data_IF_359781629340
#
_entry.id   IF_359781629340
#
_cell.length_a   1.000
_cell.length_b   1.000
_cell.length_c   1.000
_cell.angle_alpha   90.00
_cell.angle_beta   90.00
_cell.angle_gamma   90.00
#
_symmetry.space_group_name_H-M   'P 1'
#
loop_
_entity.id
_entity.type
_entity.pdbx_description
1 polymer ?
#
# COMPACT_ATOMS: atom_id res chain seq x y z
N UNK A 1 -32.48 -49.63 38.24
CA UNK A 1 -31.51 -49.57 36.93
C UNK A 1 -31.73 -48.29 36.42
N UNK A 2 -31.13 -47.34 36.70
CA UNK A 2 -30.32 -46.20 36.02
C UNK A 2 -29.90 -46.19 34.15
N UNK A 3 -30.70 -45.85 33.38
CA UNK A 3 -30.76 -45.47 31.82
C UNK A 3 -29.46 -45.46 31.39
N UNK A 4 -28.57 -46.42 31.56
CA UNK A 4 -27.47 -46.55 30.18
C UNK A 4 -27.82 -46.09 28.92
N UNK A 5 -28.51 -46.23 28.35
CA UNK A 5 -29.04 -45.12 27.09
C UNK A 5 -29.07 -43.85 27.62
N UNK A 6 -29.53 -43.40 28.88
CA UNK A 6 -29.34 -41.81 29.12
C UNK A 6 -27.94 -41.42 28.97
N UNK A 7 -27.08 -42.03 29.52
CA UNK A 7 -25.76 -41.56 29.69
C UNK A 7 -24.74 -41.85 28.04
N UNK A 8 -25.16 -42.57 27.65
CA UNK A 8 -24.29 -42.65 26.15
C UNK A 8 -24.54 -41.48 24.99
N UNK A 9 -26.36 -40.81 25.68
CA UNK A 9 -26.86 -39.71 24.45
C UNK A 9 -26.48 -38.51 25.00
N UNK A 10 -26.06 -38.43 26.14
CA UNK A 10 -25.26 -37.30 26.98
C UNK A 10 -23.75 -37.56 26.28
N UNK A 11 -23.14 -38.32 26.37
CA UNK A 11 -21.77 -38.52 26.20
C UNK A 11 -21.35 -38.12 24.77
N UNK A 12 -22.70 -38.18 23.83
CA UNK A 12 -22.23 -38.62 22.48
C UNK A 12 -22.68 -37.10 21.79
N UNK A 13 -23.86 -36.19 22.59
CA UNK A 13 -23.78 -35.19 22.96
C UNK A 13 -22.77 -34.11 23.11
N UNK A 14 -21.87 -34.42 23.93
CA UNK A 14 -20.51 -33.48 24.29
C UNK A 14 -19.57 -34.08 23.32
N UNK A 15 -19.22 -34.84 22.36
CA UNK A 15 -18.38 -35.59 21.25
C UNK A 15 -18.57 -34.65 20.27
N UNK A 16 -20.29 -33.99 19.93
CA UNK A 16 -20.00 -33.20 18.67
C UNK A 16 -20.11 -31.59 19.09
N UNK A 17 -19.85 -31.26 20.25
CA UNK A 17 -19.64 -30.20 20.78
C UNK A 17 -18.48 -29.67 19.38
N UNK A 18 -18.87 -29.04 18.97
CA UNK A 18 -17.40 -27.92 17.91
C UNK A 18 -17.36 -27.13 18.94
N UNK A 19 -16.07 -27.01 20.09
CA UNK A 19 -15.48 -26.18 20.69
C UNK A 19 -15.56 -24.81 20.29
N UNK A 20 -16.76 -23.87 19.94
CA UNK A 20 -16.51 -22.29 19.22
C UNK A 20 -15.80 -21.82 19.81
N UNK A 21 -14.36 -21.54 18.91
CA UNK A 21 -13.42 -21.01 19.05
C UNK A 21 -13.87 -19.37 20.22
N UNK A 22 -13.13 -19.04 21.33
CA UNK A 22 -13.09 -18.00 21.69
C UNK A 22 -12.29 -16.68 21.56
N UNK A 23 -12.94 -15.63 21.41
CA UNK A 23 -12.59 -14.78 21.22
C UNK A 23 -10.82 -14.44 21.34
N UNK A 24 -10.76 -14.77 23.08
CA UNK A 24 -9.14 -14.90 23.52
C UNK A 24 -8.20 -15.65 22.35
N UNK A 25 -8.59 -16.79 22.33
CA UNK A 25 -7.75 -17.62 21.97
C UNK A 25 -7.34 -16.88 20.05
N UNK A 26 -8.60 -17.13 19.68
CA UNK A 26 -8.27 -16.68 17.83
C UNK A 26 -7.53 -15.59 18.11
N UNK A 27 -7.51 -13.96 18.59
CA UNK A 27 -6.72 -12.80 19.40
C UNK A 27 -4.99 -13.22 19.63
N UNK A 28 -5.28 -14.53 20.78
CA UNK A 28 -3.68 -15.21 21.33
C UNK A 28 -3.06 -15.85 19.77
N UNK A 29 -3.80 -16.55 19.00
CA UNK A 29 -3.41 -16.96 17.60
C UNK A 29 -2.57 -15.95 16.40
N UNK A 30 -3.33 -14.77 16.85
CA UNK A 30 -3.14 -13.77 15.65
C UNK A 30 -1.68 -13.31 16.16
N UNK A 31 -1.43 -12.98 17.35
CA UNK A 31 -0.41 -12.85 17.80
C UNK A 31 0.53 -13.16 17.60
N UNK A 32 0.42 -14.52 17.81
CA UNK A 32 1.44 -15.52 17.85
C UNK A 32 2.04 -15.44 16.51
N UNK A 33 1.10 -15.66 15.40
CA UNK A 33 1.89 -15.62 14.05
C UNK A 33 2.16 -14.71 13.75
N UNK A 34 1.67 -13.40 13.96
CA UNK A 34 2.32 -12.25 13.65
C UNK A 34 3.07 -11.43 12.63
N UNK A 35 2.42 -12.22 11.23
CA UNK A 35 2.12 -11.53 10.27
C UNK A 35 0.83 -11.25 9.99
N UNK A 36 0.34 -10.13 8.59
CA UNK A 36 -0.72 -9.32 8.23
C UNK A 36 -0.52 -10.10 6.71
N UNK A 37 -1.98 -11.19 6.79
CA UNK A 37 -1.77 -12.14 5.55
C UNK A 37 -3.10 -11.51 4.80
N UNK A 38 -2.94 -11.45 3.46
CA UNK A 38 -3.74 -11.58 2.21
C UNK A 38 -4.55 -12.70 2.52
N UNK A 39 -5.94 -12.76 1.75
CA UNK A 39 -6.70 -13.58 0.81
C UNK A 39 -5.41 -14.67 -0.10
N UNK A 40 -5.20 -15.79 -0.41
CA UNK A 40 -4.03 -16.37 -0.48
C UNK A 40 -4.66 -17.16 -2.38
N UNK A 41 -6.32 -17.34 -2.12
CA UNK A 41 -7.48 -18.08 -3.14
C UNK A 41 -7.57 -19.58 -2.49
N UNK A 42 -6.47 -20.20 -1.64
CA UNK A 42 -6.84 -21.60 -0.60
C UNK A 42 -7.98 -21.48 0.27
N UNK A 43 -9.24 -22.14 -0.47
CA UNK A 43 -10.35 -22.18 0.56
C UNK A 43 -10.19 -22.91 1.70
N UNK A 44 -8.95 -23.57 1.72
CA UNK A 44 -8.62 -24.68 3.16
C UNK A 44 -7.14 -24.27 3.78
N UNK A 45 -6.82 -23.18 4.53
CA UNK A 45 -5.94 -23.33 5.68
C UNK A 45 -5.57 -24.25 5.98
N UNK A 46 -4.02 -25.07 6.76
CA UNK A 46 -3.89 -26.24 7.48
C UNK A 46 -4.25 -25.86 9.07
N UNK A 47 -5.36 -25.84 9.45
CA UNK A 47 -5.94 -25.79 10.39
C UNK A 47 -5.28 -26.78 12.01
N UNK A 48 -5.43 -26.38 12.89
CA UNK A 48 -5.15 -27.04 14.45
C UNK A 48 -6.34 -27.21 14.59
N UNK A 49 -6.15 -28.59 15.87
CA UNK A 49 -6.91 -29.26 16.63
C UNK A 49 -8.28 -28.40 16.96
N UNK A 50 -8.12 -27.19 17.09
CA UNK A 50 -9.26 -26.21 18.01
C UNK A 50 -9.78 -25.32 16.64
N UNK A 51 -9.49 -25.86 15.48
CA UNK A 51 -9.90 -25.50 14.43
C UNK A 51 -9.33 -23.73 14.16
N UNK A 52 -8.05 -23.25 14.45
CA UNK A 52 -7.60 -22.16 13.98
C UNK A 52 -6.62 -22.88 12.90
N UNK A 53 -6.29 -21.42 12.02
CA UNK A 53 -5.25 -21.65 11.25
C UNK A 53 -3.58 -21.45 11.62
N UNK A 54 -2.64 -22.42 11.32
CA UNK A 54 -1.48 -22.13 12.30
C UNK A 54 -0.58 -21.41 11.40
N UNK A 55 -0.75 -20.97 9.69
CA UNK A 55 -0.10 -20.58 9.00
C UNK A 55 -0.90 -19.00 8.00
N UNK A 56 -2.27 -19.05 8.85
CA UNK A 56 -2.51 -17.78 7.71
C UNK A 56 -3.62 -16.97 8.65
N UNK A 57 -3.04 -15.67 9.01
CA UNK A 57 -4.11 -14.92 9.85
C UNK A 57 -5.49 -14.38 9.12
N UNK A 58 -5.11 -14.42 7.74
CA UNK A 58 -6.35 -13.95 7.16
C UNK A 58 -7.85 -14.72 7.83
N UNK A 59 -7.69 -16.05 7.41
CA UNK A 59 -8.43 -16.77 8.16
C UNK A 59 -8.95 -16.75 9.53
N UNK A 60 -8.02 -16.37 10.09
CA UNK A 60 -8.40 -16.62 12.34
C UNK A 60 -8.86 -15.28 12.20
N UNK A 61 -8.76 -13.93 11.62
CA UNK A 61 -9.32 -12.94 11.54
C UNK A 61 -11.03 -12.70 10.89
N UNK A 62 -11.01 -13.14 9.91
CA UNK A 62 -12.50 -13.58 9.38
C UNK A 62 -13.44 -14.78 10.12
N UNK A 63 -12.60 -15.58 11.19
CA UNK A 63 -13.31 -16.47 12.70
C UNK A 63 -13.71 -15.22 13.67
N UNK A 64 -12.54 -14.51 13.56
CA UNK A 64 -12.93 -13.68 14.95
C UNK A 64 -14.04 -12.27 14.35
N UNK A 65 -13.84 -11.91 13.14
CA UNK A 65 -15.64 -11.17 12.79
C UNK A 65 -16.37 -11.80 12.79
N UNK A 66 -16.66 -12.59 12.51
CA UNK A 66 -17.97 -13.33 12.86
C UNK A 66 -18.54 -13.77 14.46
N UNK A 67 -17.74 -13.21 15.21
CA UNK A 67 -18.11 -13.41 16.77
C UNK A 67 -17.92 -11.99 17.78
N UNK A 68 -17.02 -10.79 17.00
CA UNK A 68 -16.30 -9.83 17.61
C UNK A 68 -17.58 -8.89 17.45
N UNK A 69 -18.00 -7.79 18.27
CA UNK A 69 -18.72 -6.66 18.09
C UNK A 69 -18.11 -5.39 17.42
N UNK A 70 -18.46 -4.62 17.22
CA UNK A 70 -18.40 -3.55 16.51
C UNK A 70 -17.45 -2.25 17.61
N UNK A 71 -17.89 -2.25 18.39
CA UNK A 71 -17.25 -2.18 19.49
C UNK A 71 -16.16 -2.50 20.03
N UNK A 72 -15.90 -3.37 19.93
CA UNK A 72 -14.84 -4.52 20.26
C UNK A 72 -13.69 -4.67 19.36
N UNK A 73 -13.74 -4.39 17.68
CA UNK A 73 -13.22 -3.92 16.56
C UNK A 73 -12.83 -2.23 16.77
N UNK A 74 -13.00 -1.63 17.57
CA UNK A 74 -12.71 -0.44 17.70
C UNK A 74 -11.92 -0.28 18.55
N UNK A 75 -11.73 -1.27 19.29
CA UNK A 75 -10.75 -1.23 20.28
C UNK A 75 -9.25 -1.87 20.03
N UNK A 76 -10.22 -2.83 19.21
CA UNK A 76 -8.87 -3.14 18.32
C UNK A 76 -7.70 -2.45 17.21
N UNK A 77 -8.51 -1.28 16.93
CA UNK A 77 -7.30 -0.69 16.47
C UNK A 77 -6.67 0.26 16.79
N UNK A 78 -6.85 0.38 18.17
CA UNK A 78 -6.28 1.21 19.36
C UNK A 78 -4.85 -0.51 19.99
N UNK A 79 -4.88 -1.43 19.75
CA UNK A 79 -4.30 -2.71 20.65
C UNK A 79 -3.05 -2.58 19.97
N UNK A 80 -2.35 -3.10 20.72
CA UNK A 80 -0.07 -2.70 20.59
C UNK A 80 -0.14 -3.52 19.50
N UNK A 81 -0.25 -4.83 19.61
CA UNK A 81 -0.32 -5.62 18.07
C UNK A 81 -0.36 -5.28 17.10
N UNK A 82 0.14 -4.71 15.89
CA UNK A 82 -0.19 -3.94 14.57
C UNK A 82 -0.76 -5.04 13.49
N UNK A 83 -1.11 -6.03 13.64
CA UNK A 83 -1.55 -6.79 13.01
C UNK A 83 -3.33 -6.89 13.40
N UNK A 84 -3.53 -6.97 14.56
CA UNK A 84 -4.85 -6.75 14.92
C UNK A 84 -5.52 -5.61 14.72
N UNK A 85 -4.60 -4.76 14.48
CA UNK A 85 -4.75 -2.98 14.96
C UNK A 85 -4.60 -2.72 13.28
N UNK A 86 -4.00 -3.37 12.10
CA UNK A 86 -4.49 -3.05 10.85
C UNK A 86 -5.67 -3.83 10.15
N UNK A 87 -6.06 -5.38 10.50
CA UNK A 87 -7.18 -5.54 9.95
C UNK A 87 -8.56 -4.90 10.75
N UNK A 88 -8.42 -4.71 12.18
CA UNK A 88 -9.35 -3.44 12.82
C UNK A 88 -9.39 -2.45 11.80
N UNK A 89 -8.97 -2.25 11.32
CA UNK A 89 -8.93 -0.69 10.71
C UNK A 89 -9.46 -0.72 9.43
N UNK A 90 -8.91 -2.30 9.02
CA UNK A 90 -9.32 -2.53 7.54
C UNK A 90 -10.69 -2.88 7.52
N UNK A 91 -11.15 -3.59 8.23
CA UNK A 91 -12.64 -3.94 8.17
C UNK A 91 -13.76 -2.67 8.85
N UNK A 92 -13.08 -1.77 9.48
CA UNK A 92 -13.86 -0.80 9.77
C UNK A 92 -13.72 0.72 9.08
N UNK A 93 -13.43 0.05 7.70
CA UNK A 93 -12.86 1.32 6.59
C UNK A 93 -13.92 0.80 5.78
N UNK A 94 -13.94 -0.82 5.31
CA UNK A 94 -15.02 -1.39 4.17
C UNK A 94 -16.56 -0.62 4.80
N UNK A 95 -16.93 -1.16 5.95
CA UNK A 95 -18.24 -0.33 6.61
C UNK A 95 -18.64 1.04 6.50
N UNK A 96 -19.70 0.98 5.63
CA UNK A 96 -19.94 2.68 5.41
C UNK A 96 -20.61 3.30 7.06
N UNK A 97 -19.62 2.63 7.80
CA UNK A 97 -19.73 3.19 9.13
C UNK A 97 -18.78 3.94 9.76
N UNK A 98 -19.51 5.57 10.06
CA UNK A 98 -18.00 6.24 10.61
C UNK A 98 -17.14 6.12 11.72
N UNK A 99 -17.05 4.80 12.25
CA UNK A 99 -16.89 4.10 13.37
C UNK A 99 -14.62 4.38 13.65
N UNK A 100 -14.30 4.70 12.19
CA UNK A 100 -13.12 5.37 12.41
C UNK A 100 -12.68 6.63 11.25
N UNK A 101 -11.87 7.19 11.81
CA UNK A 101 -11.15 8.55 11.48
C UNK A 101 -9.98 8.06 10.65
N UNK A 102 -10.38 7.54 9.75
CA UNK A 102 -9.28 6.88 8.65
C UNK A 102 -8.25 7.85 8.31
N UNK A 103 -8.21 8.94 8.28
CA UNK A 103 -6.85 10.36 7.68
C UNK A 103 -6.38 10.26 9.08
N UNK A 104 -6.75 10.39 10.33
CA UNK A 104 -6.04 9.83 11.30
C UNK A 104 -5.12 9.05 11.62
N UNK A 105 -5.96 7.91 11.06
CA UNK A 105 -4.87 6.52 11.07
C UNK A 105 -4.09 6.55 10.61
N UNK A 106 -3.95 6.97 9.17
CA UNK A 106 -2.72 7.12 8.07
C UNK A 106 -1.91 7.98 8.72
N UNK A 107 -2.06 9.43 9.10
CA UNK A 107 -1.38 10.15 9.67
C UNK A 107 -0.80 10.06 10.28
N UNK A 108 -1.34 9.28 11.66
CA UNK A 108 -0.80 8.78 12.66
C UNK A 108 0.50 7.54 12.42
N UNK A 109 -0.30 7.17 11.74
CA UNK A 109 1.10 5.83 11.40
C UNK A 109 2.44 6.40 10.36
N UNK A 110 1.85 7.34 9.42
CA UNK A 110 3.19 8.06 8.77
C UNK A 110 3.70 8.48 10.09
N UNK A 111 3.49 9.31 11.09
CA UNK A 111 4.44 9.43 12.41
C UNK A 111 4.97 8.53 12.83
N UNK A 112 4.45 7.25 12.89
CA UNK A 112 5.30 6.39 13.51
C UNK A 112 6.06 5.42 12.97
N UNK A 113 5.75 5.37 11.84
CA UNK A 113 6.58 4.46 10.65
C UNK A 113 6.99 2.74 10.94
N UNK A 114 6.05 2.54 11.37
CA UNK A 114 6.35 0.81 11.73
C UNK A 114 6.40 0.23 10.54
N UNK A 115 6.76 -0.86 10.29
CA UNK A 115 7.21 -2.16 9.37
C UNK A 115 6.87 -3.67 10.04
N UNK A 116 5.49 -4.00 9.32
CA UNK A 116 5.25 -4.80 9.41
C UNK A 116 5.78 -6.33 8.96
N UNK A 117 5.82 -7.48 8.70
CA UNK A 117 5.57 -8.57 7.97
C UNK A 117 4.54 -8.85 7.14
N UNK A 118 4.25 -8.73 5.38
CA UNK A 118 2.97 -9.43 5.44
C UNK A 118 3.52 -10.42 4.17
N UNK A 119 2.02 -11.53 3.88
CA UNK A 119 1.73 -12.52 3.52
C UNK A 119 0.50 -12.62 2.09
N UNK A 120 2.01 -12.60 1.12
CA UNK A 120 0.68 -12.71 0.04
C UNK A 120 0.84 -14.24 -1.02
N UNK A 121 0.05 -15.48 -0.24
CA UNK A 121 -0.06 -15.98 -0.65
C UNK A 121 1.80 -16.94 0.12
N UNK A 122 2.50 -17.32 -0.84
CA UNK A 122 4.20 -17.87 -0.63
C UNK A 122 5.01 -16.53 -0.34
N UNK A 123 4.36 -15.26 -0.92
CA UNK A 123 5.42 -14.02 -1.13
C UNK A 123 5.31 -13.51 0.55
N UNK A 124 6.38 -13.45 0.96
CA UNK A 124 7.00 -12.85 2.40
C UNK A 124 7.59 -11.36 2.23
N UNK A 125 6.50 -10.24 2.68
CA UNK A 125 7.50 -9.37 2.37
C UNK A 125 7.38 -8.06 3.82
N UNK A 126 7.98 -6.80 3.58
CA UNK A 126 7.60 -5.99 4.86
C UNK A 126 7.10 -4.61 4.24
N UNK A 127 6.07 -4.32 4.77
CA UNK A 127 5.48 -3.04 4.98
C UNK A 127 5.34 -2.13 5.73
N UNK A 128 5.21 -1.09 5.29
CA UNK A 128 5.27 0.38 5.91
C UNK A 128 3.32 0.20 6.89
N UNK A 129 3.38 0.16 7.84
CA UNK A 129 2.27 0.11 8.25
C UNK A 129 0.95 1.39 7.85
N UNK A 130 1.54 2.69 7.43
CA UNK A 130 0.95 3.97 6.78
C UNK A 130 0.52 3.59 5.26
N UNK A 131 1.45 2.86 4.74
CA UNK A 131 1.08 2.59 3.41
C UNK A 131 0.37 1.36 3.06
N UNK A 132 0.57 0.33 3.65
CA UNK A 132 -0.88 -0.67 4.01
C UNK A 132 -2.45 0.54 4.36
N UNK A 133 -2.38 0.51 5.17
CA UNK A 133 -3.83 1.86 5.49
C UNK A 133 -4.09 2.41 4.27
N UNK A 134 -3.20 3.15 3.65
CA UNK A 134 -3.38 3.86 2.31
C UNK A 134 -3.86 3.63 1.68
N UNK A 135 -3.28 2.58 0.95
CA UNK A 135 -3.32 1.38 -0.03
C UNK A 135 -5.17 1.23 0.25
N UNK A 136 -5.10 0.34 1.16
CA UNK A 136 -6.26 -0.10 1.34
C UNK A 136 -7.80 0.80 1.05
N UNK A 137 -7.28 2.16 1.60
CA UNK A 137 -8.38 2.87 1.75
C UNK A 137 -8.60 3.54 0.37
N UNK A 138 -7.40 3.77 -0.45
CA UNK A 138 -7.23 3.89 -2.35
C UNK A 138 -8.43 2.89 -2.61
N UNK A 139 -8.37 1.77 -2.77
CA UNK A 139 -8.69 0.80 -2.90
C UNK A 139 -9.90 0.48 -2.58
N UNK A 140 -10.58 0.36 -1.70
CA UNK A 140 -11.71 0.76 -1.25
C UNK A 140 -12.67 1.40 -2.42
N UNK A 141 -12.13 3.06 -2.58
CA UNK A 141 -12.25 4.04 -3.02
C UNK A 141 -12.66 3.43 -4.54
N UNK A 142 -11.82 3.06 -5.23
CA UNK A 142 -12.01 1.99 -6.53
C UNK A 142 -12.94 1.35 -6.25
N UNK A 143 -13.00 -0.04 -5.23
CA UNK A 143 -13.91 -0.92 -5.64
C UNK A 143 -15.25 -0.52 -5.39
N UNK A 144 -15.54 0.32 -4.33
CA UNK A 144 -17.01 0.91 -4.47
C UNK A 144 -17.57 1.08 -5.36
N UNK A 145 -16.50 2.28 -6.43
CA UNK A 145 -16.96 2.46 -7.73
C UNK A 145 -17.57 1.38 -8.85
N UNK A 146 -16.71 0.48 -8.66
CA UNK A 146 -16.36 -0.44 -9.51
C UNK A 146 -17.71 -1.74 -9.26
N UNK A 147 -18.30 -1.75 -8.10
CA UNK A 147 -19.45 -2.38 -7.79
C UNK A 147 -21.01 -2.14 -8.27
N UNK A 148 -21.82 -2.71 -8.58
CA UNK A 148 -22.22 -3.19 -9.72
C UNK A 148 -23.10 -2.14 -10.49
N UNK A 149 -23.08 -2.81 -11.98
CA UNK A 149 -23.04 -3.57 -12.70
C UNK A 149 -22.08 -3.67 -13.37
N UNK A 150 -21.35 -5.31 -12.84
CA UNK A 150 -20.34 -5.60 -13.57
C UNK A 150 -19.72 -4.97 -15.07
N UNK A 151 -19.08 -4.18 -14.70
CA UNK A 151 -18.52 -3.73 -15.55
C UNK A 151 -17.37 -4.09 -16.13
N UNK A 152 -16.90 -5.12 -17.35
CA UNK A 152 -15.74 -6.06 -17.41
C UNK A 152 -15.11 -5.38 -18.28
N UNK A 153 -14.92 -4.58 -19.34
CA UNK A 153 -14.33 -3.42 -19.81
C UNK A 153 -12.99 -3.05 -18.91
N UNK A 154 -11.75 -3.65 -19.18
CA UNK A 154 -10.80 -2.90 -18.46
C UNK A 154 -10.67 -0.89 -18.30
N UNK A 155 -10.81 -0.77 -19.65
CA UNK A 155 -10.46 1.03 -20.15
C UNK A 155 -11.98 1.67 -19.11
N UNK A 156 -12.82 1.30 -19.28
CA UNK A 156 -14.13 1.41 -18.80
C UNK A 156 -14.29 1.38 -16.97
N UNK A 157 -13.89 0.41 -16.33
CA UNK A 157 -13.54 0.17 -15.02
C UNK A 157 -12.07 1.21 -14.36
N UNK A 158 -11.31 1.45 -15.09
CA UNK A 158 -10.29 2.18 -14.75
C UNK A 158 -10.50 3.71 -14.95
N UNK A 159 -11.78 4.14 -15.94
CA UNK A 159 -12.23 5.53 -15.77
C UNK A 159 -13.91 5.46 -14.93
N UNK A 160 -13.77 4.78 -14.58
CA UNK A 160 -14.83 4.72 -13.47
C UNK A 160 -14.21 5.10 -12.14
N UNK A 161 -13.15 4.18 -11.65
CA UNK A 161 -11.82 4.26 -10.83
C UNK A 161 -11.20 5.63 -10.79
N UNK A 162 -10.74 6.41 -11.61
CA UNK A 162 -10.11 7.61 -11.64
C UNK A 162 -11.64 8.31 -11.70
N UNK A 163 -12.48 8.10 -11.63
CA UNK A 163 -13.46 9.27 -11.59
C UNK A 163 -13.74 8.93 -9.89
N UNK A 164 -14.14 8.00 -9.55
CA UNK A 164 -14.32 7.79 -8.09
C UNK A 164 -13.08 8.30 -7.15
N UNK A 165 -11.97 8.29 -7.21
CA UNK A 165 -11.03 8.83 -7.17
C UNK A 165 -10.70 10.11 -6.87
N UNK A 166 -11.27 11.04 -7.81
CA UNK A 166 -11.23 12.48 -7.85
C UNK A 166 -12.32 12.81 -7.48
N UNK A 167 -13.29 11.90 -7.12
CA UNK A 167 -14.75 12.67 -6.41
C UNK A 167 -15.06 12.22 -5.34
N UNK A 168 -13.74 11.40 -4.34
CA UNK A 168 -13.92 11.09 -2.75
C UNK A 168 -13.36 12.08 -2.46
N UNK A 169 -13.77 13.02 -1.42
CA UNK A 169 -13.60 14.38 -0.52
C UNK A 169 -12.04 14.13 0.35
N UNK A 170 -12.66 12.85 1.14
CA UNK A 170 -11.75 12.52 2.28
C UNK A 170 -10.49 11.92 1.75
N UNK A 171 -10.09 11.19 0.51
CA UNK A 171 -9.21 11.11 -0.25
C UNK A 171 -8.18 12.10 -0.67
N UNK A 172 -9.03 12.64 -1.34
CA UNK A 172 -8.05 14.41 -1.42
C UNK A 172 -8.03 15.18 -0.27
N UNK A 173 -8.99 15.04 0.54
CA UNK A 173 -8.08 15.78 2.12
C UNK A 173 -6.28 15.05 2.64
N UNK A 174 -6.68 14.06 2.43
CA UNK A 174 -5.69 12.97 2.83
C UNK A 174 -4.43 12.79 1.93
N UNK A 175 -4.79 12.86 0.43
CA UNK A 175 -3.74 12.81 -0.26
C UNK A 175 -3.07 14.54 -0.23
N UNK A 176 -3.46 15.70 -0.32
CA UNK A 176 -3.50 17.43 0.15
C UNK A 176 -2.47 17.02 1.73
N UNK A 177 -2.81 16.60 2.50
CA UNK A 177 -1.74 16.25 3.75
C UNK A 177 -0.56 15.66 3.55
N UNK A 178 -1.22 14.85 3.18
CA UNK A 178 0.32 13.68 2.45
C UNK A 178 1.51 14.85 1.77
N UNK A 179 1.00 15.33 0.59
CA UNK A 179 1.77 16.53 -0.10
C UNK A 179 1.87 17.76 1.19
N UNK A 180 1.49 18.10 1.47
CA UNK A 180 2.13 19.18 2.12
C UNK A 180 3.64 18.44 3.31
N UNK A 181 3.44 17.23 3.69
CA UNK A 181 4.84 16.84 4.66
C UNK A 181 5.82 17.00 3.63
N UNK A 182 7.10 17.32 4.49
CA UNK A 182 7.88 17.69 4.16
C UNK A 182 8.73 16.09 4.10
N UNK A 183 8.54 15.06 3.80
CA UNK A 183 9.14 13.74 3.74
C UNK A 183 9.24 13.22 2.14
N UNK A 184 9.94 12.33 2.24
CA UNK A 184 10.14 11.42 1.06
C UNK A 184 9.39 9.92 1.78
N UNK A 185 8.18 9.53 1.70
CA UNK A 185 7.31 8.26 1.34
C UNK A 185 7.63 7.41 1.33
N UNK A 186 7.07 6.56 1.17
CA UNK A 186 7.30 4.59 0.69
C UNK A 186 6.36 5.41 -0.85
N UNK A 187 7.67 4.87 -1.75
CA UNK A 187 7.00 5.44 -3.52
C UNK A 187 5.34 5.35 -3.66
N UNK A 188 4.91 4.35 -3.40
CA UNK A 188 3.58 3.97 -3.74
C UNK A 188 2.64 4.72 -3.07
N UNK A 189 2.66 4.95 -1.86
CA UNK A 189 1.81 6.56 -1.75
C UNK A 189 1.47 7.61 -2.89
N UNK A 190 3.03 8.08 -3.61
CA UNK A 190 2.98 9.15 -4.55
C UNK A 190 2.00 8.39 -5.86
N UNK A 191 2.23 6.93 -5.81
CA UNK A 191 1.83 6.24 -7.10
C UNK A 191 0.37 6.69 -6.98
N UNK A 192 -0.23 6.48 -5.81
CA UNK A 192 -1.82 6.83 -5.68
C UNK A 192 -2.28 8.19 -5.34
N UNK A 193 -1.04 8.97 -5.02
CA UNK A 193 -1.69 9.96 -4.30
C UNK A 193 -2.14 11.19 -5.79
N UNK A 194 -0.95 10.71 -6.94
CA UNK A 194 -1.02 11.37 -8.06
C UNK A 194 -2.11 11.01 -9.29
N UNK A 195 -2.82 10.26 -8.97
CA UNK A 195 -4.00 9.69 -9.46
C UNK A 195 -4.96 10.90 -9.54
N UNK A 196 -5.24 11.67 -8.62
CA UNK A 196 -5.78 13.12 -8.75
C UNK A 196 -5.18 13.96 -9.75
N UNK A 197 -6.21 14.18 -10.80
CA UNK A 197 -5.90 14.46 -12.06
C UNK A 197 -5.35 16.12 -11.74
N UNK A 198 -6.00 17.47 -10.54
CA UNK A 198 -5.71 18.56 -10.78
C UNK A 198 -5.28 18.93 -9.18
N UNK A 199 -4.56 18.93 -8.59
CA UNK A 199 -4.40 20.10 -7.37
C UNK A 199 -4.12 21.49 -7.28
N UNK A 200 -4.25 22.06 -6.48
CA UNK A 200 -3.98 23.62 -6.32
C UNK A 200 -3.12 24.20 -6.11
N UNK A 201 -2.81 25.46 -6.70
CA UNK A 201 -1.52 25.89 -6.79
C UNK A 201 -1.01 26.04 -5.60
N UNK A 202 -1.24 26.19 -4.56
CA UNK A 202 -0.80 25.67 -2.72
C UNK A 202 -0.11 24.25 -2.93
N UNK A 203 -0.56 23.61 -3.51
CA UNK A 203 -0.18 21.89 -3.24
C UNK A 203 0.81 22.23 -4.48
N UNK A 204 0.56 22.76 -5.58
CA UNK A 204 1.49 22.62 -6.53
C UNK A 204 2.82 22.85 -6.38
N UNK A 205 3.25 24.35 -5.30
CA UNK A 205 4.35 24.17 -5.00
C UNK A 205 5.24 23.23 -3.94
N UNK A 206 4.37 22.40 -2.97
CA UNK A 206 4.84 20.96 -2.44
C UNK A 206 5.00 20.10 -3.23
N UNK A 207 4.28 19.83 -4.40
CA UNK A 207 4.72 18.88 -5.60
C UNK A 207 5.85 19.24 -6.17
N UNK A 208 6.35 20.52 -6.33
CA UNK A 208 7.54 21.05 -7.27
C UNK A 208 9.05 20.61 -5.69
N UNK A 209 8.43 21.03 -4.63
CA UNK A 209 9.12 20.66 -3.67
C UNK A 209 9.88 19.45 -3.30
N UNK A 210 8.70 18.19 -3.57
CA UNK A 210 8.99 16.75 -3.38
C UNK A 210 10.23 16.16 -4.47
N UNK A 211 9.65 16.78 -6.09
CA UNK A 211 10.98 16.88 -7.22
C UNK A 211 12.08 17.50 -6.48
N UNK A 212 12.23 18.52 -6.48
CA UNK A 212 13.43 18.96 -6.18
C UNK A 212 14.62 18.67 -5.15
N UNK A 213 13.35 18.36 -3.99
CA UNK A 213 14.68 18.09 -2.58
C UNK A 213 14.48 16.60 -2.59
N UNK A 214 13.50 15.78 -3.23
CA UNK A 214 13.60 14.85 -2.92
C UNK A 214 14.13 13.47 -4.31
N UNK A 215 13.70 14.44 -5.16
CA UNK A 215 14.56 14.07 -6.68
C UNK A 215 13.26 12.64 -7.31
N UNK A 216 11.85 13.12 -6.25
CA UNK A 216 10.58 12.46 -6.99
C UNK A 216 10.15 12.16 -8.13
N UNK A 217 10.20 10.82 -8.65
CA UNK A 217 9.71 10.71 -10.13
C UNK A 217 8.56 10.84 -10.44
N UNK A 218 7.30 10.65 -9.46
CA UNK A 218 6.38 10.32 -9.50
C UNK A 218 5.63 12.47 -9.99
N UNK A 219 6.72 13.15 -8.95
CA UNK A 219 6.25 14.80 -9.09
C UNK A 219 6.60 14.93 -9.65
N UNK A 220 7.30 14.36 -10.59
CA UNK A 220 7.74 15.07 -12.27
C UNK A 220 6.93 14.95 -13.18
N UNK A 221 6.26 13.13 -13.30
CA UNK A 221 5.67 13.12 -14.34
C UNK A 221 4.29 13.53 -13.48
N UNK A 222 3.78 13.91 -12.65
CA UNK A 222 2.89 14.63 -11.92
C UNK A 222 2.75 16.03 -12.41
N UNK A 223 3.51 16.90 -12.64
CA UNK A 223 3.72 18.40 -13.29
C UNK A 223 3.86 18.60 -14.70
N UNK A 224 4.79 17.25 -14.98
CA UNK A 224 4.58 17.59 -16.12
C UNK A 224 3.36 17.13 -17.26
N UNK A 225 2.03 16.26 -16.86
CA UNK A 225 0.80 16.12 -17.41
C UNK A 225 -0.13 17.27 -16.71
N UNK A 226 0.13 17.57 -15.39
CA UNK A 226 -0.76 18.67 -14.93
C UNK A 226 -0.47 20.42 -15.03
N UNK A 227 0.70 20.43 -15.06
CA UNK A 227 1.19 22.32 -15.43
C UNK A 227 2.30 21.92 -16.68
N UNK A 228 1.48 21.64 -17.63
CA UNK A 228 2.37 21.74 -18.91
C UNK A 228 2.89 22.73 -19.20
N UNK A 229 2.90 24.18 -18.87
CA UNK A 229 2.88 25.60 -19.31
C UNK A 229 4.19 25.96 -18.31
N UNK A 230 3.86 25.73 -16.97
CA UNK A 230 5.33 26.23 -16.31
C UNK A 230 6.05 24.89 -16.35
N UNK A 231 5.88 23.26 -16.65
CA UNK A 231 6.56 22.23 -16.74
C UNK A 231 8.16 22.45 -17.29
N UNK A 232 8.25 23.29 -18.12
CA UNK A 232 9.55 23.72 -18.99
C UNK A 232 10.36 24.55 -18.08
N UNK A 233 9.76 25.26 -17.39
CA UNK A 233 11.33 25.99 -16.10
C UNK A 233 11.60 25.62 -15.27
N UNK A 234 10.29 24.61 -14.73
CA UNK A 234 10.62 23.64 -13.60
C UNK A 234 11.98 22.34 -13.94
N UNK A 235 11.56 22.00 -15.22
CA UNK A 235 12.78 21.15 -15.91
C UNK A 235 13.86 21.39 -15.89
N UNK A 236 13.87 22.26 -16.30
CA UNK A 236 15.67 23.12 -16.39
C UNK A 236 15.93 23.25 -14.98
N UNK A 237 15.06 23.67 -14.17
CA UNK A 237 15.70 24.32 -13.14
C UNK A 237 16.34 23.01 -12.16
N UNK A 238 15.24 21.64 -11.84
CA UNK A 238 15.71 20.55 -11.75
C UNK A 238 16.69 19.90 -12.31
N UNK A 239 17.16 19.93 -13.26
CA UNK A 239 18.51 19.41 -13.86
C UNK A 239 19.28 20.06 -13.51
N UNK A 240 19.38 21.23 -13.53
CA UNK A 240 20.67 22.47 -13.54
C UNK A 240 20.98 22.34 -12.04
N UNK A 241 19.95 22.40 -11.08
CA UNK A 241 20.14 22.69 -9.82
C UNK A 241 19.93 21.73 -8.72
N UNK A 242 19.02 20.58 -8.96
CA UNK A 242 19.29 19.53 -8.00
C UNK A 242 19.40 18.21 -8.53
N UNK A 243 18.48 17.79 -9.57
CA UNK A 243 19.61 16.23 -10.22
C UNK A 243 21.22 16.35 -10.16
N UNK A 244 21.65 17.26 -10.49
CA UNK A 244 22.86 17.54 -10.55
C UNK A 244 23.73 16.59 -9.14
N UNK A 245 22.87 17.06 -7.99
CA UNK A 245 23.30 16.97 -6.72
C UNK A 245 22.56 16.01 -5.84
N UNK A 246 21.80 15.22 -6.22
CA UNK A 246 21.13 13.80 -5.72
C UNK A 246 22.64 12.75 -5.70
N UNK A 247 22.31 12.30 -4.51
CA UNK A 247 22.95 10.77 -4.74
C UNK A 247 22.48 9.88 -4.93
N UNK A 248 21.04 9.64 -4.91
CA UNK A 248 20.00 8.37 -5.37
C UNK A 248 20.98 6.91 -4.57
N UNK A 249 21.41 7.30 -3.29
CA UNK A 249 21.32 6.12 -2.19
C UNK A 249 20.39 5.61 -2.04
N UNK A 250 19.06 5.89 -1.42
CA UNK A 250 18.05 5.57 -0.87
C UNK A 250 16.85 4.88 -1.80
N UNK A 251 16.64 3.69 -1.06
CA UNK A 251 15.63 2.79 -2.06
C UNK A 251 14.76 3.67 -2.98
N UNK A 252 13.79 4.48 -2.09
CA UNK A 252 12.81 5.58 -2.91
C UNK A 252 13.56 6.03 -4.19
N UNK A 253 14.45 6.76 -4.41
CA UNK A 253 15.80 7.58 -5.41
C UNK A 253 16.26 6.53 -6.20
N UNK A 254 16.19 5.43 -5.71
CA UNK A 254 16.91 4.36 -7.13
C UNK A 254 16.34 3.85 -7.67
N UNK A 255 14.58 3.89 -7.47
CA UNK A 255 13.64 3.55 -7.85
C UNK A 255 13.03 5.05 -9.04
N UNK A 256 13.32 6.39 -8.37
CA UNK A 256 13.30 7.40 -9.06
C UNK A 256 13.74 7.43 -10.31
N UNK A 257 15.51 7.03 -9.73
CA UNK A 257 16.41 7.11 -11.11
C UNK A 257 16.07 6.77 -12.24
N UNK A 258 15.15 5.15 -11.94
CA UNK A 258 15.14 4.13 -13.17
C UNK A 258 13.79 4.89 -13.97
N UNK A 259 12.94 5.42 -13.08
CA UNK A 259 11.69 5.95 -13.94
C UNK A 259 12.03 7.19 -14.87
N UNK A 260 13.21 8.00 -14.11
CA UNK A 260 13.63 9.09 -14.90
C UNK A 260 14.32 8.74 -16.16
N UNK A 261 15.17 7.61 -15.84
CA UNK A 261 15.84 6.94 -17.35
C UNK A 261 14.97 6.73 -17.78
N UNK A 262 13.68 4.98 -17.84
CA UNK A 262 12.65 5.33 -18.70
C UNK A 262 12.21 6.46 -19.80
N UNK A 263 11.81 7.39 -18.50
CA UNK A 263 11.45 8.13 -19.44
C UNK A 263 11.91 9.18 -20.17
N UNK A 264 13.74 9.50 -19.95
CA UNK A 264 14.75 10.07 -21.21
C UNK A 264 14.66 9.23 -22.48
N UNK A 265 14.95 7.33 -21.66
CA UNK A 265 14.75 7.00 -23.33
C UNK A 265 14.15 6.36 -24.31
N UNK A 266 12.62 6.36 -23.79
CA UNK A 266 11.22 6.35 -24.21
C UNK A 266 11.24 7.35 -25.02
N UNK A 267 11.22 8.88 -24.42
CA UNK A 267 11.37 9.89 -24.91
C UNK A 267 12.01 10.51 -26.00
N UNK A 268 12.86 9.58 -26.28
CA UNK A 268 14.65 10.26 -27.07
C UNK A 268 14.92 11.38 -26.42
N UNK A 269 15.28 12.02 -25.41
CA UNK A 269 15.41 13.26 -24.40
C UNK A 269 16.99 13.38 -24.25
N UNK A 270 17.44 13.67 -25.31
CA UNK A 270 19.21 13.59 -25.53
C UNK A 270 20.14 14.10 -24.28
N UNK A 271 19.45 15.25 -23.76
CA UNK A 271 20.09 15.98 -22.88
C UNK A 271 19.73 15.27 -21.19
N UNK A 272 18.68 14.71 -21.17
CA UNK A 272 18.46 14.16 -19.96
C UNK A 272 18.94 12.36 -19.95
N UNK A 273 19.33 11.85 -21.32
CA UNK A 273 19.77 10.60 -21.53
C UNK A 273 21.19 11.08 -20.49
N UNK A 274 21.70 11.56 -21.45
CA UNK A 274 23.52 12.57 -21.19
C UNK A 274 23.61 12.34 -19.47
N UNK A 275 22.59 13.26 -18.99
CA UNK A 275 23.02 13.42 -17.47
C UNK A 275 22.44 12.18 -17.03
N UNK A 276 21.96 11.56 -17.39
CA UNK A 276 21.62 9.99 -16.39
C UNK A 276 22.49 9.52 -16.12
N UNK A 277 23.24 9.30 -17.74
CA UNK A 277 24.04 8.10 -17.67
C UNK A 277 25.42 9.02 -16.68
N UNK A 278 25.59 10.15 -17.34
CA UNK A 278 26.70 10.36 -16.21
C UNK A 278 26.35 9.94 -14.64
N UNK A 279 25.58 10.59 -14.22
CA UNK A 279 24.53 10.18 -12.77
C UNK A 279 24.85 8.75 -12.77
N UNK A 280 24.21 7.96 -13.25
CA UNK A 280 24.54 6.58 -13.14
C UNK A 280 26.12 5.59 -12.99
N UNK A 281 27.30 6.35 -13.85
CA UNK A 281 28.43 6.61 -13.52
C UNK A 281 29.25 6.48 -12.12
N UNK A 282 28.92 7.79 -12.04
CA UNK A 282 29.42 8.39 -10.74
C UNK A 282 28.56 8.27 -9.21
N UNK A 283 27.67 7.58 -9.40
CA UNK A 283 27.11 7.08 -8.21
C UNK A 283 26.29 5.51 -8.65
N UNK A 284 26.49 5.01 -7.28
CA UNK A 284 26.87 3.30 -6.80
C UNK A 284 25.09 2.72 -6.21
N UNK A 285 24.35 3.62 -6.00
CA UNK A 285 23.44 3.42 -5.06
C UNK A 285 22.05 2.75 -5.87
N UNK A 286 22.02 2.71 -7.44
CA UNK A 286 21.30 1.72 -7.89
C UNK A 286 21.88 0.37 -8.40
N UNK A 287 23.03 0.61 -8.39
CA UNK A 287 23.73 -1.25 -8.30
C UNK A 287 23.58 -2.19 -7.56
N UNK A 288 23.17 -2.08 -6.52
CA UNK A 288 23.32 -2.45 -5.47
C UNK A 288 21.54 -3.11 -5.05
N UNK A 289 20.69 -1.94 -5.83
CA UNK A 289 18.97 -2.60 -5.40
C UNK A 289 18.30 -2.59 -6.63
N UNK A 290 19.03 -2.33 -7.82
CA UNK A 290 18.58 -2.57 -9.33
C UNK A 290 19.16 -2.86 -10.32
N UNK A 291 20.29 -3.26 -9.86
CA UNK A 291 21.27 -3.43 -11.45
C UNK A 291 20.65 -4.27 -12.12
N UNK A 292 20.08 -5.75 -12.28
CA UNK A 292 19.43 -6.19 -12.83
C UNK A 292 18.04 -5.65 -13.37
N UNK A 293 17.50 -4.84 -13.41
CA UNK A 293 16.60 -3.94 -13.99
C UNK A 293 17.16 -2.96 -14.78
N UNK A 294 18.33 -2.64 -14.23
CA UNK A 294 18.19 -1.30 -14.75
C UNK A 294 19.42 -1.69 -16.59
N UNK A 295 19.87 -3.43 -16.01
CA UNK A 295 20.52 -3.89 -17.14
C UNK A 295 19.61 -4.53 -18.56
N UNK A 296 18.31 -4.63 -17.64
CA UNK A 296 17.20 -5.51 -18.62
C UNK A 296 16.08 -3.96 -19.51
N UNK A 297 15.98 -3.52 -18.38
CA UNK A 297 15.23 -1.65 -18.97
C UNK A 297 15.86 -1.10 -19.60
N UNK A 298 17.00 -1.00 -19.49
CA UNK A 298 18.04 0.48 -19.62
C UNK A 298 18.91 0.13 -20.79
N UNK A 299 20.31 -0.94 -20.09
CA UNK A 299 21.21 -0.88 -20.92
C UNK A 299 21.14 -1.75 -22.37
N UNK A 300 20.75 -3.20 -21.77
CA UNK A 300 20.22 -3.99 -22.99
C UNK A 300 18.94 -3.50 -24.02
N UNK A 301 18.05 -3.17 -23.51
CA UNK A 301 16.98 -2.23 -24.69
C UNK A 301 17.42 -1.31 -25.54
N UNK A 302 18.18 -0.34 -24.87
CA UNK A 302 18.60 1.15 -25.79
C UNK A 302 20.40 0.69 -26.18
N UNK A 303 20.81 -0.09 -26.05
CA UNK A 303 21.87 -0.76 -26.58
C UNK A 303 23.44 0.08 -25.87
N UNK A 304 22.93 0.69 -24.37
CA UNK A 304 23.71 1.86 -23.43
C UNK A 304 25.16 0.75 -23.23
N UNK A 305 26.22 1.45 -23.16
CA UNK A 305 27.13 0.94 -21.99
C UNK A 305 27.66 1.98 -21.43
N UNK A 306 27.53 1.66 -20.24
CA UNK A 306 27.97 2.65 -18.72
C UNK A 306 29.28 2.56 -18.46
#
# INVERSE_FOLDING_TARGET
MINIRLVIFLFIGISHLSIAQTKKEIISKIIELNSLDSWDGIENPILEKNGLSNDSNYYNFEKLKKIISTEELQKLTKHKNQILRLYAIDELMDNENKAINVKKEILDAINHKKIIQTHSGCIVDKDFTYSIIYHNYWSNVRGKASKPPHETDEKKIELINLKAVNEDILLREINSDILKLDEDLYWLVYDRAFEVEKYDDGLKKNIINLLYKYNNSYAFQYLKKNYPNDFNNIYKEYFIRYFSKATFEKVNQTFYLLDLAQYAFENNNEDMKKRILEKLRTTKGWEKELSGTFEHQIFNKYNVKL
#
